data_IF_933796290900
#
_entry.id   IF_933796290900
#
_cell.length_a   1.000
_cell.length_b   1.000
_cell.length_c   1.000
_cell.angle_alpha   90.00
_cell.angle_beta   90.00
_cell.angle_gamma   90.00
#
_symmetry.space_group_name_H-M   'P 1'
#
loop_
_entity.id
_entity.type
_entity.pdbx_description
1 polymer ?
#
# COMPACT_ATOMS: atom_id res chain seq x y z
N UNK A 1 -5.00 0.54 17.85
CA UNK A 1 -4.09 0.92 17.97
C UNK A 1 -3.99 1.82 16.85
N UNK A 2 -3.68 2.81 16.75
CA UNK A 2 -3.33 3.98 15.95
C UNK A 2 -2.54 3.56 14.91
N UNK A 3 -2.63 3.65 13.23
CA UNK A 3 -2.06 3.15 12.34
C UNK A 3 -0.60 3.98 12.61
N UNK A 4 0.28 2.94 11.94
CA UNK A 4 2.05 3.48 12.34
C UNK A 4 2.28 4.44 11.49
N UNK A 5 2.64 5.78 11.82
CA UNK A 5 3.09 6.99 10.95
C UNK A 5 3.79 6.31 9.91
N UNK A 6 3.87 6.44 8.60
CA UNK A 6 4.26 6.39 7.68
C UNK A 6 5.00 7.70 7.46
N UNK A 7 6.79 7.51 7.46
CA UNK A 7 7.81 8.64 6.91
C UNK A 7 8.47 8.11 6.11
N UNK A 8 9.06 7.39 5.39
CA UNK A 8 9.06 7.35 3.80
C UNK A 8 8.63 6.22 3.25
N UNK A 9 8.83 6.48 2.10
CA UNK A 9 8.05 5.65 0.91
C UNK A 9 9.00 5.59 0.08
N UNK A 10 8.85 4.04 -1.07
CA UNK A 10 9.07 3.96 -2.52
C UNK A 10 8.26 3.47 -3.69
N UNK A 11 8.78 3.97 -4.54
CA UNK A 11 7.15 3.67 -5.63
C UNK A 11 7.69 2.25 -5.79
N UNK A 12 6.61 2.02 -6.36
CA UNK A 12 6.02 0.56 -7.40
C UNK A 12 6.12 0.82 -8.42
N UNK A 13 4.98 1.31 -9.09
CA UNK A 13 4.28 1.39 -10.11
C UNK A 13 3.18 2.37 -10.19
N UNK A 14 3.17 3.36 -11.39
CA UNK A 14 2.47 4.45 -11.47
C UNK A 14 0.95 3.26 -12.28
N UNK A 15 -0.29 3.53 -11.79
CA UNK A 15 -1.34 3.13 -12.75
C UNK A 15 -2.67 4.13 -13.17
N UNK A 16 -3.37 3.50 -13.75
CA UNK A 16 -4.38 4.40 -14.54
C UNK A 16 -6.00 4.13 -13.26
N UNK A 17 -6.45 4.81 -12.54
CA UNK A 17 -7.41 4.36 -12.07
C UNK A 17 -8.63 5.80 -12.36
N UNK A 18 -9.77 5.19 -12.68
CA UNK A 18 -10.95 6.44 -12.25
C UNK A 18 -10.46 7.37 -13.48
N UNK A 19 -9.65 7.53 -14.78
CA UNK A 19 -9.36 7.80 -15.45
C UNK A 19 -7.73 9.05 -14.88
N UNK A 20 -7.44 8.76 -13.91
CA UNK A 20 -6.02 9.82 -13.52
C UNK A 20 -5.20 8.42 -12.98
N UNK A 21 -3.83 9.12 -13.19
CA UNK A 21 -2.59 8.51 -12.11
C UNK A 21 -2.75 8.39 -11.21
N UNK A 22 -2.23 6.75 -10.42
CA UNK A 22 -2.66 6.65 -9.59
C UNK A 22 -1.14 6.01 -8.83
N UNK A 23 -0.58 6.48 -7.85
CA UNK A 23 0.94 5.78 -7.30
C UNK A 23 0.93 4.46 -6.32
N UNK A 24 1.25 3.47 -6.69
CA UNK A 24 1.06 2.56 -5.80
C UNK A 24 2.65 2.09 -5.14
N UNK A 25 2.77 2.61 -3.72
CA UNK A 25 4.07 2.91 -3.18
C UNK A 25 3.92 1.62 -1.83
N UNK A 26 5.23 1.43 -1.29
CA UNK A 26 5.62 0.41 0.30
C UNK A 26 5.98 1.60 0.93
N UNK A 27 5.75 1.82 1.95
CA UNK A 27 6.25 2.17 2.95
C UNK A 27 8.07 1.54 3.78
N UNK A 28 9.19 2.40 3.26
CA UNK A 28 10.42 1.82 3.70
C UNK A 28 10.65 2.09 5.08
N UNK A 29 9.58 3.17 5.63
CA UNK A 29 10.17 3.58 6.71
C UNK A 29 9.02 4.11 7.91
N UNK A 30 8.37 4.10 8.64
CA UNK A 30 7.74 4.14 9.69
C UNK A 30 8.26 4.64 11.08
N UNK A 31 7.58 5.35 11.96
CA UNK A 31 7.86 5.29 13.29
C UNK A 31 8.04 4.08 14.32
N UNK A 32 7.39 2.90 13.91
CA UNK A 32 7.37 1.63 14.69
C UNK A 32 8.65 0.76 14.38
N UNK A 33 8.68 1.09 12.45
CA UNK A 33 9.88 0.05 12.30
C UNK A 33 10.30 0.98 11.01
N UNK A 34 11.25 -0.23 10.25
CA UNK A 34 11.85 0.01 8.81
C UNK A 34 12.24 -0.99 7.76
N UNK A 35 12.28 -1.14 6.71
CA UNK A 35 12.29 -2.15 5.70
C UNK A 35 13.27 -1.27 4.28
N UNK A 36 14.34 -2.22 4.08
CA UNK A 36 15.07 -1.72 3.36
C UNK A 36 14.71 -2.40 2.10
N UNK A 37 13.60 -3.94 1.75
CA UNK A 37 13.49 -4.06 0.74
C UNK A 37 11.95 -4.98 0.70
N UNK A 38 11.06 -4.91 -0.58
CA UNK A 38 9.93 -5.47 -0.54
C UNK A 38 9.82 -6.69 -1.62
N UNK A 39 9.79 -7.83 -1.50
CA UNK A 39 9.64 -8.97 -2.46
C UNK A 39 9.30 -8.85 -3.70
N UNK A 40 9.72 -8.77 -5.04
CA UNK A 40 9.07 -8.76 -6.73
C UNK A 40 7.55 -9.63 -6.34
N UNK A 41 7.30 -10.52 -5.65
CA UNK A 41 6.23 -11.06 -6.21
C UNK A 41 4.98 -10.37 -5.04
N UNK A 42 5.57 -9.93 -3.77
CA UNK A 42 4.77 -8.61 -2.99
C UNK A 42 4.12 -7.59 -3.76
N UNK A 43 5.30 -6.86 -4.31
CA UNK A 43 4.86 -5.95 -4.84
C UNK A 43 3.78 -6.31 -5.90
N UNK A 44 3.59 -7.44 -6.72
CA UNK A 44 2.84 -8.00 -8.24
C UNK A 44 1.85 -8.53 -7.42
N UNK A 45 1.44 -8.85 -6.50
CA UNK A 45 -0.01 -9.13 -6.26
C UNK A 45 -0.57 -7.81 -5.19
N UNK A 46 0.34 -7.04 -4.81
CA UNK A 46 -0.27 -5.31 -3.71
C UNK A 46 -1.15 -4.18 -5.50
N UNK A 47 0.15 -4.52 -6.23
CA UNK A 47 -0.37 -3.62 -7.23
C UNK A 47 -2.13 -4.63 -7.95
N UNK A 48 -2.05 -5.88 -7.80
CA UNK A 48 -3.43 -6.32 -8.92
C UNK A 48 -4.52 -5.84 -7.86
N UNK A 49 -3.90 -6.46 -6.56
CA UNK A 49 -4.97 -5.55 -5.70
C UNK A 49 -5.57 -4.50 -5.47
N UNK A 50 -4.34 -3.33 -5.46
CA UNK A 50 -4.57 -1.94 -5.62
C UNK A 50 -5.67 -1.58 -7.46
N UNK A 51 -5.12 -2.27 -8.19
CA UNK A 51 -6.07 -1.95 -9.39
C UNK A 51 -7.33 -3.11 -9.44
N UNK A 52 -7.81 -3.71 -8.31
CA UNK A 52 -9.51 -4.11 -8.42
C UNK A 52 -10.09 -3.49 -7.34
N UNK A 53 -9.56 -3.02 -6.52
CA UNK A 53 -9.82 -2.06 -5.04
C UNK A 53 -10.80 -0.82 -5.62
N UNK A 54 -11.84 -0.49 -4.74
CA UNK A 54 -12.55 0.41 -4.51
C UNK A 54 -11.97 1.55 -4.00
N UNK A 55 -11.34 2.61 -4.77
CA UNK A 55 -10.32 4.05 -3.93
C UNK A 55 -11.68 5.22 -4.11
N UNK A 56 -11.48 5.90 -3.21
CA UNK A 56 -12.08 7.34 -2.63
C UNK A 56 -11.81 8.49 -4.14
N UNK A 57 -12.74 8.66 -4.63
CA UNK A 57 -12.26 9.86 -5.68
C UNK A 57 -11.00 11.30 -5.59
N UNK A 58 -11.28 11.29 -3.90
CA UNK A 58 -9.54 11.81 -3.96
C UNK A 58 -8.30 11.09 -3.49
N UNK A 59 -8.34 9.67 -3.58
CA UNK A 59 -7.17 9.17 -3.01
C UNK A 59 -6.30 9.07 -4.74
N UNK A 60 -5.03 9.43 -4.45
CA UNK A 60 -4.02 9.56 -5.73
C UNK A 60 -2.56 8.53 -5.19
N UNK A 61 -2.98 8.00 -3.78
CA UNK A 61 -1.62 6.99 -3.88
C UNK A 61 -1.90 6.15 -2.77
N UNK A 62 -1.38 4.83 -3.00
CA UNK A 62 -1.67 3.56 -2.04
C UNK A 62 -0.28 3.21 -1.34
N UNK A 63 -0.24 2.98 -0.31
CA UNK A 63 1.04 3.01 0.28
C UNK A 63 0.81 1.96 0.94
N UNK A 64 1.28 0.32 0.90
CA UNK A 64 1.66 -0.73 1.75
C UNK A 64 2.03 -0.41 3.06
N UNK A 65 1.16 -0.34 4.21
CA UNK A 65 1.59 0.01 5.55
C UNK A 65 1.46 -1.19 6.58
N UNK A 66 2.27 -2.34 6.17
CA UNK A 66 2.36 -2.99 6.77
C UNK A 66 3.66 -3.92 6.66
N UNK A 67 4.64 -4.42 8.15
CA UNK A 67 5.68 -4.98 8.03
C UNK A 67 5.44 -6.12 7.40
N UNK A 68 6.56 -6.79 7.01
CA UNK A 68 6.57 -8.11 6.59
C UNK A 68 6.20 -9.01 7.78
N UNK A 69 5.21 -9.75 7.64
CA UNK A 69 4.94 -10.83 8.81
C UNK A 69 6.40 -11.87 8.75
N UNK A 70 6.60 -12.35 9.99
CA UNK A 70 7.03 -13.75 9.21
C UNK A 70 6.66 -14.41 9.39
N UNK A 71 5.09 -14.77 9.57
CA UNK A 71 4.74 -15.96 8.58
C UNK A 71 3.85 -15.71 7.71
N UNK A 72 4.93 -16.42 6.53
CA UNK A 72 3.69 -16.80 5.14
C UNK A 72 2.76 -16.56 4.96
N UNK A 73 1.76 -17.11 6.15
CA UNK A 73 -0.23 -17.42 6.05
C UNK A 73 -0.31 -15.60 5.88
N UNK A 74 -0.15 -15.06 7.13
CA UNK A 74 -0.97 -13.76 7.31
C UNK A 74 -0.18 -12.77 6.11
N UNK A 75 0.58 -12.89 5.72
CA UNK A 75 1.27 -11.90 4.52
C UNK A 75 -0.22 -12.40 3.01
N UNK A 76 -0.70 -13.73 3.27
CA UNK A 76 -1.53 -14.02 1.87
C UNK A 76 -2.52 -13.52 2.14
N UNK A 77 -2.73 -13.05 3.17
CA UNK A 77 -4.11 -13.05 3.63
C UNK A 77 -4.67 -11.57 3.56
N UNK A 78 -3.98 -10.66 3.49
CA UNK A 78 -4.28 -9.48 2.50
C UNK A 78 -3.23 -7.96 2.94
N UNK A 79 -3.49 -7.05 2.25
CA UNK A 79 -2.39 -6.11 2.67
C UNK A 79 -3.26 -4.83 3.50
N UNK A 80 -2.31 -4.04 3.99
CA UNK A 80 -2.69 -3.04 4.99
C UNK A 80 -2.30 -2.05 4.13
N UNK A 81 -3.09 -1.03 3.69
CA UNK A 81 -3.43 -0.08 2.57
C UNK A 81 -3.61 1.18 3.19
N UNK A 82 -2.76 1.92 3.68
CA UNK A 82 -3.25 3.92 3.24
C UNK A 82 -3.36 4.60 2.16
N UNK A 83 -4.55 4.45 1.86
CA UNK A 83 -4.93 5.74 0.96
C UNK A 83 -4.26 6.95 1.60
N UNK A 84 -3.56 7.95 0.06
CA UNK A 84 -3.64 9.21 0.62
C UNK A 84 -3.84 10.28 -0.95
N UNK A 85 -4.17 11.09 -0.09
CA UNK A 85 -4.09 12.73 -1.55
C UNK A 85 -2.86 12.08 -1.71
N UNK A 86 -2.84 13.64 -3.10
CA UNK A 86 -1.84 14.42 -3.85
C UNK A 86 -0.32 14.37 -2.72
N UNK A 87 -0.97 15.52 -1.72
CA UNK A 87 -0.17 16.00 -0.65
C UNK A 87 -0.23 15.15 0.09
N UNK A 88 0.19 13.74 0.12
CA UNK A 88 0.50 12.94 1.33
C UNK A 88 -0.62 12.70 2.68
N UNK A 89 -1.72 13.58 2.50
CA UNK A 89 -2.51 13.56 3.28
C UNK A 89 -3.44 12.37 3.66
N UNK A 90 -3.65 11.60 4.77
CA UNK A 90 -4.27 10.43 5.20
C UNK A 90 -5.75 10.63 4.75
N UNK A 91 -6.54 9.61 4.08
CA UNK A 91 -7.88 9.24 3.48
C UNK A 91 -8.09 8.39 4.02
N UNK A 92 -7.82 7.28 4.06
CA UNK A 92 -8.23 5.84 4.93
C UNK A 92 -7.18 4.63 5.15
N UNK A 93 -7.43 3.68 6.04
CA UNK A 93 -6.50 2.54 5.84
C UNK A 93 -7.69 1.46 5.21
N UNK A 94 -7.33 0.51 4.53
CA UNK A 94 -8.16 -0.56 4.30
C UNK A 94 -7.08 -1.56 3.70
N UNK A 95 -8.10 -3.03 4.37
CA UNK A 95 -7.06 -4.26 3.82
C UNK A 95 -7.64 -4.60 2.56
N UNK A 96 -6.58 -5.08 1.67
CA UNK A 96 -6.73 -5.61 0.32
C UNK A 96 -6.27 -6.42 0.08
N UNK A 97 -7.67 -7.53 -0.66
CA UNK A 97 -6.93 -8.95 -1.04
C UNK A 97 -6.28 -9.18 -1.82
N UNK A 98 -5.53 -10.07 -1.78
CA UNK A 98 -4.48 -10.65 -3.19
C UNK A 98 -5.81 -11.44 -4.16
N UNK A 99 -5.65 -10.99 -5.17
CA UNK A 99 -6.56 -11.13 -6.57
C UNK A 99 -6.05 -12.46 -6.84
N UNK A 100 -6.34 -13.52 -7.01
CA UNK A 100 -6.27 -14.96 -7.19
C UNK A 100 -6.05 -14.78 -8.64
#
# INVERSE_FOLDING_TARGET
>A
MPANKIIDVKSIKTIMKGGRRFSVEYATKTDAWNRIHLAEAVKTGFVKAVENAEVSANATKAVLAEKEHPSMSDSKDHFTTAFQDANGNHIATRHLYPVT
#
